data_IF_132177755745
#
_entry.id   IF_132177755745
#
_cell.length_a   1.000
_cell.length_b   1.000
_cell.length_c   1.000
_cell.angle_alpha   90.00
_cell.angle_beta   90.00
_cell.angle_gamma   90.00
#
_symmetry.space_group_name_H-M   'P 1'
#
loop_
_entity.id
_entity.type
_entity.pdbx_description
1 polymer ?
2 non-polymer ?
3 non-polymer ?
4 water ?
#
# COMPACT_ATOMS: atom_id res chain seq x y z
N UNK A 4 5.16 -28.80 11.92
CA UNK A 4 5.22 -27.29 12.08
C UNK A 4 4.13 -26.64 11.22
N UNK A 5 3.04 -26.11 11.81
CA UNK A 5 1.87 -25.69 11.03
C UNK A 5 2.16 -24.41 10.23
N UNK A 6 1.46 -24.24 9.11
CA UNK A 6 1.59 -23.01 8.30
C UNK A 6 0.77 -21.92 8.95
N UNK A 7 1.27 -20.66 8.99
CA UNK A 7 0.53 -19.62 9.67
C UNK A 7 -0.74 -19.20 8.93
N UNK A 8 -1.70 -18.68 9.70
CA UNK A 8 -2.99 -18.12 9.22
C UNK A 8 -2.89 -16.60 9.22
N UNK A 9 -1.95 -16.06 9.98
CA UNK A 9 -1.72 -14.60 10.13
C UNK A 9 -0.25 -14.34 10.42
N UNK A 10 0.29 -13.25 9.86
CA UNK A 10 1.67 -12.78 10.14
C UNK A 10 1.60 -11.33 10.56
N UNK A 11 2.65 -10.82 11.16
CA UNK A 11 2.75 -9.38 11.41
C UNK A 11 3.83 -8.82 10.50
N UNK A 12 3.55 -7.62 10.01
CA UNK A 12 4.40 -6.92 9.03
C UNK A 12 4.73 -5.56 9.63
N UNK A 13 6.01 -5.26 9.75
CA UNK A 13 6.55 -3.94 10.08
C UNK A 13 6.80 -3.17 8.77
N UNK A 14 6.27 -1.96 8.69
CA UNK A 14 6.55 -1.00 7.59
C UNK A 14 7.24 0.20 8.23
N UNK A 15 8.44 0.54 7.76
CA UNK A 15 9.16 1.75 8.16
C UNK A 15 9.33 2.70 6.98
N UNK A 16 9.14 3.99 7.20
CA UNK A 16 9.53 5.01 6.18
C UNK A 16 10.36 6.09 6.88
N UNK A 17 11.50 6.43 6.30
CA UNK A 17 12.40 7.45 6.87
C UNK A 17 13.12 8.17 5.76
N UNK A 18 12.88 9.47 5.66
CA UNK A 18 13.69 10.36 4.80
C UNK A 18 14.88 10.74 5.68
N UNK A 19 16.05 10.24 5.34
CA UNK A 19 17.32 10.34 6.12
C UNK A 19 18.01 11.69 5.94
N UNK A 20 17.53 12.56 5.04
CA UNK A 20 18.12 13.88 4.81
C UNK A 20 19.61 13.81 4.46
N UNK A 21 20.00 12.73 3.79
CA UNK A 21 21.37 12.55 3.22
C UNK A 21 22.42 12.49 4.34
N UNK A 22 22.01 12.11 5.56
CA UNK A 22 22.91 12.05 6.73
C UNK A 22 22.90 10.62 7.23
N UNK A 23 24.05 10.12 7.71
CA UNK A 23 24.12 8.78 8.31
C UNK A 23 23.21 8.75 9.53
N UNK A 24 22.68 7.56 9.86
CA UNK A 24 21.83 7.42 11.04
C UNK A 24 22.67 7.52 12.30
N UNK A 25 22.04 7.73 13.47
CA UNK A 25 22.74 7.62 14.74
C UNK A 25 23.03 6.14 15.05
N UNK A 26 23.77 5.87 16.12
CA UNK A 26 24.26 4.49 16.41
C UNK A 26 23.08 3.57 16.81
N UNK A 27 22.04 4.12 17.39
CA UNK A 27 20.89 3.32 17.83
C UNK A 27 19.60 3.81 17.17
N UNK A 28 18.91 2.92 16.47
CA UNK A 28 17.62 3.21 15.79
C UNK A 28 16.60 2.14 16.19
N UNK A 29 16.81 1.40 17.27
CA UNK A 29 15.89 0.31 17.69
C UNK A 29 14.45 0.79 18.00
N UNK A 30 14.30 2.04 18.47
CA UNK A 30 12.97 2.64 18.76
C UNK A 30 12.07 2.54 17.52
N UNK A 31 12.64 2.73 16.34
CA UNK A 31 11.88 2.66 15.07
C UNK A 31 11.23 1.28 14.94
N UNK A 32 12.02 0.21 15.07
CA UNK A 32 11.60 -1.19 14.83
C UNK A 32 10.71 -1.69 15.99
N UNK A 33 10.76 -1.02 17.12
CA UNK A 33 9.92 -1.30 18.31
C UNK A 33 8.63 -0.47 18.32
N UNK A 34 8.42 0.42 17.34
CA UNK A 34 7.18 1.22 17.26
C UNK A 34 7.02 2.03 18.57
N UNK A 35 8.11 2.68 19.00
CA UNK A 35 8.15 3.53 20.21
C UNK A 35 8.25 5.01 19.80
N UNK A 36 7.51 5.87 20.50
CA UNK A 36 7.62 7.31 20.33
C UNK A 36 6.26 7.90 20.47
N UNK A 37 5.78 8.58 19.42
CA UNK A 37 4.47 9.27 19.41
C UNK A 37 3.49 8.49 18.56
N UNK A 38 2.20 8.68 18.82
CA UNK A 38 1.12 8.12 18.01
C UNK A 38 0.60 6.86 18.63
N UNK A 39 0.20 5.92 17.77
CA UNK A 39 -0.28 4.59 18.17
C UNK A 39 0.95 3.68 18.25
N UNK A 40 1.42 3.44 19.48
CA UNK A 40 2.69 2.72 19.74
C UNK A 40 2.41 1.30 20.19
N UNK A 41 3.47 0.50 20.14
CA UNK A 41 3.42 -0.93 20.45
C UNK A 41 3.67 -1.13 21.95
N UNK A 42 2.96 -2.08 22.54
CA UNK A 42 3.12 -2.43 23.97
C UNK A 42 4.56 -2.91 24.26
N UNK A 43 5.11 -2.44 25.38
CA UNK A 43 6.46 -2.87 25.85
C UNK A 43 6.56 -4.40 25.93
N UNK A 44 5.46 -5.06 26.26
CA UNK A 44 5.46 -6.52 26.52
C UNK A 44 5.76 -7.27 25.22
N UNK A 45 5.68 -6.60 24.06
CA UNK A 45 5.90 -7.24 22.73
C UNK A 45 7.33 -7.05 22.22
N UNK A 46 8.16 -6.32 22.95
CA UNK A 46 9.46 -5.84 22.41
C UNK A 46 10.33 -6.98 21.89
N UNK A 47 10.33 -8.15 22.53
CA UNK A 47 11.19 -9.25 22.06
C UNK A 47 10.55 -10.06 20.94
N UNK A 48 9.26 -9.86 20.68
CA UNK A 48 8.49 -10.67 19.70
C UNK A 48 8.82 -10.12 18.31
N UNK A 49 9.47 -10.90 17.46
CA UNK A 49 9.84 -10.40 16.15
C UNK A 49 8.57 -10.31 15.28
N UNK A 50 8.51 -9.29 14.43
CA UNK A 50 7.59 -9.29 13.29
C UNK A 50 8.06 -10.36 12.31
N UNK A 51 7.13 -10.88 11.53
CA UNK A 51 7.45 -11.93 10.52
C UNK A 51 8.24 -11.33 9.36
N UNK A 52 7.85 -10.14 8.93
CA UNK A 52 8.42 -9.44 7.75
C UNK A 52 8.65 -8.00 8.17
N UNK A 53 9.86 -7.46 7.91
CA UNK A 53 10.16 -6.02 8.07
C UNK A 53 10.43 -5.44 6.69
N UNK A 54 9.73 -4.35 6.38
CA UNK A 54 9.90 -3.63 5.09
C UNK A 54 10.31 -2.23 5.44
N UNK A 55 11.51 -1.83 5.02
CA UNK A 55 12.17 -0.56 5.41
C UNK A 55 12.33 0.33 4.17
N UNK A 56 11.55 1.41 4.08
CA UNK A 56 11.65 2.39 2.98
C UNK A 56 12.46 3.56 3.46
N UNK A 57 13.46 3.94 2.70
CA UNK A 57 14.22 5.15 2.98
C UNK A 57 14.22 6.06 1.74
N UNK A 58 14.37 7.34 2.03
CA UNK A 58 14.49 8.41 1.01
C UNK A 58 15.71 9.26 1.42
N UNK A 59 16.33 9.90 0.44
CA UNK A 59 17.57 10.69 0.69
C UNK A 59 18.54 9.84 1.54
N UNK A 60 18.68 8.57 1.18
CA UNK A 60 19.51 7.60 1.90
C UNK A 60 20.94 7.73 1.37
N UNK A 61 21.90 8.13 2.23
CA UNK A 61 23.28 8.29 1.78
C UNK A 61 24.13 7.02 1.83
N UNK A 62 23.60 5.97 2.43
CA UNK A 62 24.35 4.72 2.71
C UNK A 62 24.42 3.86 1.45
N UNK A 63 25.44 3.02 1.36
CA UNK A 63 25.44 1.89 0.41
C UNK A 63 24.41 0.84 0.88
N UNK A 64 23.99 -0.03 -0.02
CA UNK A 64 23.07 -1.13 0.34
C UNK A 64 23.74 -1.96 1.45
N UNK A 65 25.03 -2.22 1.31
CA UNK A 65 25.75 -3.01 2.32
C UNK A 65 25.70 -2.30 3.67
N UNK A 66 26.03 -1.01 3.71
CA UNK A 66 26.07 -0.24 4.99
C UNK A 66 24.72 -0.33 5.69
N UNK A 67 23.66 -0.14 4.93
CA UNK A 67 22.30 -0.14 5.51
C UNK A 67 21.88 -1.55 5.96
N UNK A 68 22.11 -2.58 5.14
CA UNK A 68 21.84 -3.98 5.55
C UNK A 68 22.53 -4.32 6.87
N UNK A 69 23.79 -3.93 7.02
CA UNK A 69 24.58 -4.13 8.26
C UNK A 69 23.81 -3.55 9.44
N UNK A 70 23.41 -2.28 9.35
CA UNK A 70 22.73 -1.54 10.44
C UNK A 70 21.38 -2.18 10.70
N UNK A 71 20.61 -2.46 9.66
CA UNK A 71 19.27 -3.02 9.89
C UNK A 71 19.39 -4.40 10.53
N UNK A 72 20.15 -5.30 9.94
CA UNK A 72 20.23 -6.69 10.46
C UNK A 72 20.71 -6.71 11.93
N UNK A 73 21.77 -5.97 12.24
CA UNK A 73 22.33 -5.84 13.61
C UNK A 73 21.23 -5.35 14.56
N UNK A 74 20.52 -4.28 14.18
CA UNK A 74 19.47 -3.63 15.01
C UNK A 74 18.38 -4.65 15.35
N UNK A 75 17.92 -5.43 14.36
CA UNK A 75 16.88 -6.46 14.60
C UNK A 75 17.44 -7.60 15.44
N UNK A 76 18.67 -8.02 15.18
CA UNK A 76 19.29 -9.07 16.02
C UNK A 76 19.36 -8.61 17.48
N UNK A 77 19.72 -7.35 17.73
CA UNK A 77 19.86 -6.83 19.10
C UNK A 77 18.49 -6.88 19.78
N UNK A 78 17.45 -6.48 19.08
CA UNK A 78 16.07 -6.44 19.64
C UNK A 78 15.57 -7.84 19.95
N UNK A 79 15.73 -8.76 18.99
CA UNK A 79 14.92 -10.00 18.93
C UNK A 79 15.78 -11.23 19.18
N UNK A 80 17.10 -11.09 19.11
CA UNK A 80 18.08 -12.22 19.08
C UNK A 80 17.85 -13.11 17.87
N UNK A 81 17.19 -12.62 16.81
CA UNK A 81 16.98 -13.40 15.55
C UNK A 81 17.81 -12.77 14.45
N UNK A 82 18.50 -13.60 13.67
CA UNK A 82 19.25 -13.17 12.48
C UNK A 82 18.31 -13.23 11.27
N UNK A 83 17.91 -12.09 10.75
CA UNK A 83 16.89 -11.99 9.68
C UNK A 83 17.52 -12.33 8.33
N UNK A 84 16.76 -12.97 7.47
CA UNK A 84 17.18 -13.23 6.07
C UNK A 84 16.79 -12.05 5.19
N UNK A 85 17.60 -11.76 4.18
CA UNK A 85 17.31 -10.67 3.22
C UNK A 85 16.47 -11.24 2.10
N UNK A 86 15.24 -10.77 1.94
CA UNK A 86 14.35 -11.20 0.84
C UNK A 86 14.74 -10.43 -0.40
N UNK A 87 14.81 -9.12 -0.27
CA UNK A 87 15.09 -8.24 -1.42
C UNK A 87 15.61 -6.89 -0.94
N UNK A 88 16.37 -6.23 -1.79
CA UNK A 88 16.78 -4.83 -1.59
C UNK A 88 16.80 -4.19 -2.99
N UNK A 89 16.27 -2.98 -3.10
CA UNK A 89 16.27 -2.29 -4.41
C UNK A 89 16.40 -0.80 -4.15
N UNK A 90 17.29 -0.15 -4.90
CA UNK A 90 17.57 1.30 -4.76
C UNK A 90 17.42 1.98 -6.10
N UNK A 91 16.70 3.12 -6.14
CA UNK A 91 16.67 4.06 -7.28
C UNK A 91 17.23 5.35 -6.71
N UNK A 92 18.39 5.77 -7.21
CA UNK A 92 19.05 7.00 -6.70
C UNK A 92 19.21 6.87 -5.20
N UNK A 93 18.55 7.69 -4.39
CA UNK A 93 18.65 7.65 -2.92
C UNK A 93 17.33 7.17 -2.30
N UNK A 94 16.51 6.48 -3.08
CA UNK A 94 15.23 5.86 -2.63
C UNK A 94 15.42 4.36 -2.51
N UNK A 95 15.20 3.78 -1.35
CA UNK A 95 15.59 2.36 -1.15
C UNK A 95 14.47 1.59 -0.44
N UNK A 96 14.33 0.33 -0.80
CA UNK A 96 13.45 -0.59 -0.04
C UNK A 96 14.26 -1.83 0.31
N UNK A 97 14.14 -2.26 1.56
CA UNK A 97 14.72 -3.52 2.10
C UNK A 97 13.56 -4.35 2.62
N UNK A 98 13.57 -5.64 2.28
CA UNK A 98 12.63 -6.61 2.86
C UNK A 98 13.42 -7.69 3.59
N UNK A 99 13.16 -7.81 4.89
CA UNK A 99 13.78 -8.85 5.74
C UNK A 99 12.70 -9.77 6.29
N UNK A 100 13.05 -11.02 6.51
CA UNK A 100 12.08 -12.00 7.02
C UNK A 100 12.74 -12.95 8.02
N UNK A 101 11.94 -13.43 8.98
CA UNK A 101 12.35 -14.52 9.91
C UNK A 101 12.95 -15.65 9.10
N UNK A 102 14.02 -16.32 9.59
CA UNK A 102 14.56 -17.48 8.88
C UNK A 102 13.55 -18.61 8.65
N UNK A 103 12.60 -18.80 9.57
CA UNK A 103 11.56 -19.85 9.40
C UNK A 103 10.71 -19.58 8.15
N UNK A 104 10.72 -18.37 7.60
CA UNK A 104 9.90 -18.03 6.44
C UNK A 104 10.62 -18.16 5.12
N UNK A 105 11.91 -18.49 5.14
CA UNK A 105 12.72 -18.53 3.90
C UNK A 105 12.05 -19.36 2.79
N UNK A 106 11.55 -20.55 3.14
CA UNK A 106 11.00 -21.52 2.15
C UNK A 106 9.50 -21.29 1.95
N UNK A 107 8.92 -20.27 2.59
CA UNK A 107 7.50 -19.84 2.37
C UNK A 107 7.47 -18.73 1.32
N UNK A 108 8.63 -18.16 1.01
CA UNK A 108 8.73 -16.94 0.17
C UNK A 108 9.23 -17.31 -1.22
N UNK A 109 8.58 -16.81 -2.25
CA UNK A 109 8.90 -17.12 -3.67
C UNK A 109 8.43 -15.98 -4.56
N UNK A 110 8.74 -16.08 -5.84
CA UNK A 110 8.27 -15.11 -6.87
C UNK A 110 8.62 -13.69 -6.45
N UNK A 111 9.87 -13.46 -6.03
CA UNK A 111 10.29 -12.12 -5.59
C UNK A 111 10.47 -11.27 -6.85
N UNK A 112 9.86 -10.09 -6.85
CA UNK A 112 9.97 -9.08 -7.93
C UNK A 112 10.42 -7.74 -7.33
N UNK A 113 11.22 -6.98 -8.08
CA UNK A 113 11.66 -5.63 -7.68
C UNK A 113 11.50 -4.77 -8.92
N UNK A 114 11.16 -3.51 -8.70
CA UNK A 114 11.12 -2.55 -9.82
C UNK A 114 11.23 -1.15 -9.27
N UNK A 115 11.38 -0.22 -10.20
CA UNK A 115 11.35 1.21 -9.84
C UNK A 115 10.65 1.96 -10.95
N UNK A 116 10.22 3.15 -10.60
CA UNK A 116 9.63 4.13 -11.53
C UNK A 116 10.28 5.48 -11.22
N UNK A 117 10.78 6.15 -12.25
CA UNK A 117 11.29 7.54 -12.17
C UNK A 117 10.17 8.47 -12.59
N UNK A 118 9.82 9.46 -11.76
CA UNK A 118 8.67 10.36 -12.07
C UNK A 118 9.17 11.65 -12.74
N UNK A 119 8.27 12.37 -13.42
CA UNK A 119 8.60 13.70 -13.99
C UNK A 119 9.26 13.60 -15.35
N UNK A 120 9.57 14.76 -15.95
CA UNK A 120 10.14 14.88 -17.34
C UNK A 120 11.16 16.02 -17.35
N UNK A 121 12.38 15.78 -17.84
CA UNK A 121 13.48 16.77 -18.05
C UNK A 121 13.93 17.35 -16.69
N UNK A 122 13.66 18.63 -16.42
CA UNK A 122 13.75 19.31 -15.09
C UNK A 122 13.41 18.35 -13.95
N UNK A 123 12.20 17.77 -14.02
CA UNK A 123 11.51 17.07 -12.90
C UNK A 123 11.88 15.57 -12.88
N UNK A 124 12.62 15.07 -13.88
CA UNK A 124 13.26 13.72 -13.83
C UNK A 124 14.67 13.87 -13.26
N UNK A 125 14.96 13.19 -12.15
CA UNK A 125 16.33 13.17 -11.61
C UNK A 125 16.42 12.72 -10.18
N UNK A 126 15.41 12.97 -9.34
CA UNK A 126 15.56 12.35 -7.99
C UNK A 126 14.30 11.74 -7.34
N UNK A 127 13.12 11.97 -7.92
CA UNK A 127 11.82 11.51 -7.35
C UNK A 127 11.36 10.24 -8.07
N UNK A 128 10.62 9.37 -7.37
CA UNK A 128 10.04 8.17 -7.97
C UNK A 128 9.78 7.15 -6.89
N UNK A 129 9.84 5.88 -7.27
CA UNK A 129 9.46 4.85 -6.30
C UNK A 129 10.24 3.59 -6.59
N UNK A 130 10.42 2.81 -5.55
CA UNK A 130 10.93 1.42 -5.64
C UNK A 130 9.85 0.51 -5.08
N UNK A 131 9.86 -0.76 -5.48
CA UNK A 131 8.90 -1.71 -4.92
C UNK A 131 9.42 -3.10 -4.90
N UNK A 132 8.81 -3.91 -4.06
CA UNK A 132 9.08 -5.37 -3.94
C UNK A 132 7.74 -6.08 -3.89
N UNK A 133 7.63 -7.22 -4.55
CA UNK A 133 6.53 -8.16 -4.31
C UNK A 133 7.07 -9.59 -4.15
N UNK A 134 6.26 -10.43 -3.54
CA UNK A 134 6.56 -11.86 -3.45
C UNK A 134 5.32 -12.59 -3.01
N UNK A 135 5.39 -13.91 -3.07
CA UNK A 135 4.36 -14.80 -2.52
C UNK A 135 4.84 -15.25 -1.16
N UNK A 136 3.97 -15.17 -0.17
CA UNK A 136 4.17 -15.79 1.16
C UNK A 136 3.15 -16.91 1.22
N UNK A 137 3.59 -18.15 1.02
CA UNK A 137 2.64 -19.27 0.87
C UNK A 137 1.56 -18.86 -0.15
N UNK A 138 0.28 -18.89 0.17
CA UNK A 138 -0.77 -18.69 -0.86
C UNK A 138 -1.11 -17.21 -1.05
N UNK A 139 -0.38 -16.33 -0.40
CA UNK A 139 -0.75 -14.91 -0.29
C UNK A 139 0.28 -14.04 -1.01
N UNK A 140 -0.20 -13.12 -1.84
CA UNK A 140 0.66 -12.18 -2.58
C UNK A 140 0.77 -10.86 -1.80
N UNK A 141 2.01 -10.41 -1.63
CA UNK A 141 2.35 -9.19 -0.86
C UNK A 141 3.10 -8.21 -1.79
N UNK A 142 2.66 -6.97 -1.83
CA UNK A 142 3.31 -5.88 -2.56
C UNK A 142 3.64 -4.72 -1.65
N UNK A 143 4.77 -4.09 -1.93
CA UNK A 143 5.32 -3.01 -1.08
C UNK A 143 5.92 -1.94 -1.97
N UNK A 144 5.48 -0.70 -1.79
CA UNK A 144 5.92 0.47 -2.60
C UNK A 144 6.45 1.54 -1.65
N UNK A 145 7.70 1.94 -1.87
CA UNK A 145 8.31 3.10 -1.20
C UNK A 145 8.46 4.20 -2.25
N UNK A 146 7.74 5.30 -2.09
CA UNK A 146 7.77 6.42 -3.06
C UNK A 146 8.24 7.69 -2.36
N UNK A 147 9.10 8.44 -3.03
CA UNK A 147 9.46 9.83 -2.70
C UNK A 147 8.81 10.71 -3.75
N UNK A 148 7.72 11.38 -3.40
CA UNK A 148 6.98 12.21 -4.37
C UNK A 148 7.51 13.64 -4.36
N UNK A 149 7.04 14.38 -5.35
CA UNK A 149 7.42 15.78 -5.57
C UNK A 149 7.21 16.56 -4.27
N UNK A 150 8.17 17.41 -3.93
CA UNK A 150 8.12 18.27 -2.72
C UNK A 150 7.43 19.60 -3.05
N UNK A 151 7.09 20.33 -2.00
CA UNK A 151 6.61 21.71 -2.14
C UNK A 151 5.16 21.77 -1.85
N UNK A 152 4.76 22.73 -1.02
CA UNK A 152 3.35 22.88 -0.60
C UNK A 152 2.42 23.12 -1.80
N UNK A 153 2.95 23.72 -2.86
CA UNK A 153 2.18 24.19 -4.04
C UNK A 153 1.94 23.06 -5.05
N UNK A 154 2.54 21.89 -4.85
CA UNK A 154 2.61 20.82 -5.90
C UNK A 154 1.81 19.56 -5.57
N UNK A 155 0.67 19.70 -4.89
CA UNK A 155 -0.13 18.50 -4.56
C UNK A 155 -0.60 17.83 -5.86
N UNK A 156 -0.91 18.60 -6.90
CA UNK A 156 -1.36 17.98 -8.16
C UNK A 156 -0.25 17.12 -8.77
N UNK A 157 1.00 17.61 -8.72
CA UNK A 157 2.18 16.87 -9.25
C UNK A 157 2.32 15.58 -8.46
N UNK A 158 2.14 15.63 -7.15
CA UNK A 158 2.23 14.42 -6.30
C UNK A 158 1.18 13.41 -6.78
N UNK A 159 -0.03 13.88 -7.06
CA UNK A 159 -1.12 12.99 -7.50
C UNK A 159 -0.71 12.37 -8.85
N UNK A 160 -0.10 13.17 -9.71
CA UNK A 160 0.39 12.68 -11.03
C UNK A 160 1.48 11.63 -10.79
N UNK A 161 2.37 11.90 -9.84
CA UNK A 161 3.49 10.96 -9.54
C UNK A 161 2.86 9.63 -9.10
N UNK A 162 1.87 9.67 -8.21
CA UNK A 162 1.16 8.45 -7.74
C UNK A 162 0.62 7.64 -8.93
N UNK A 163 -0.04 8.30 -9.89
CA UNK A 163 -0.67 7.57 -11.02
C UNK A 163 0.43 6.97 -11.91
N UNK A 164 1.51 7.70 -12.17
CA UNK A 164 2.66 7.14 -12.95
C UNK A 164 3.22 5.90 -12.22
N UNK A 165 3.42 5.98 -10.90
CA UNK A 165 4.00 4.83 -10.16
C UNK A 165 3.05 3.62 -10.28
N UNK A 166 1.77 3.89 -10.05
CA UNK A 166 0.64 2.92 -10.08
C UNK A 166 0.65 2.19 -11.43
N UNK A 167 0.77 2.96 -12.51
CA UNK A 167 0.71 2.42 -13.90
C UNK A 167 1.96 1.61 -14.24
N UNK A 168 3.12 2.09 -13.84
CA UNK A 168 4.38 1.64 -14.50
C UNK A 168 5.23 0.74 -13.61
N UNK A 169 4.94 0.65 -12.31
CA UNK A 169 5.71 -0.25 -11.45
C UNK A 169 5.30 -1.68 -11.77
N UNK A 170 6.24 -2.50 -12.26
CA UNK A 170 5.99 -3.86 -12.76
C UNK A 170 6.31 -4.87 -11.66
N UNK A 171 5.35 -5.12 -10.78
CA UNK A 171 5.49 -6.08 -9.67
C UNK A 171 4.40 -7.14 -9.84
N UNK A 172 4.57 -8.28 -9.20
CA UNK A 172 3.54 -9.31 -9.12
C UNK A 172 3.45 -10.11 -10.38
N UNK A 173 2.32 -10.78 -10.57
CA UNK A 173 2.15 -11.82 -11.62
C UNK A 173 1.91 -11.12 -12.96
N UNK A 174 2.90 -11.22 -13.86
CA UNK A 174 2.79 -10.57 -15.20
C UNK A 174 1.61 -11.13 -16.00
N UNK A 175 1.06 -12.30 -15.69
CA UNK A 175 -0.12 -12.89 -16.38
C UNK A 175 -1.37 -12.08 -16.08
N UNK A 176 -1.34 -11.28 -15.00
CA UNK A 176 -2.46 -10.40 -14.62
C UNK A 176 -2.41 -9.13 -15.47
N UNK A 177 -2.32 -9.29 -16.78
CA UNK A 177 -1.93 -8.19 -17.67
C UNK A 177 -2.89 -7.00 -17.62
N UNK A 178 -4.22 -7.12 -17.44
CA UNK A 178 -5.08 -5.92 -17.38
C UNK A 178 -4.94 -5.13 -16.07
N UNK A 179 -4.25 -5.70 -15.07
CA UNK A 179 -4.26 -5.15 -13.70
C UNK A 179 -2.94 -4.47 -13.35
N UNK A 180 -3.06 -3.28 -12.76
CA UNK A 180 -1.92 -2.54 -12.17
C UNK A 180 -1.69 -3.06 -10.74
N UNK A 181 -0.66 -2.51 -10.09
CA UNK A 181 -0.30 -2.98 -8.73
C UNK A 181 -1.46 -2.82 -7.75
N UNK A 182 -2.43 -1.90 -7.97
CA UNK A 182 -3.55 -1.73 -6.99
C UNK A 182 -4.54 -2.89 -7.03
N UNK A 183 -4.35 -3.89 -7.91
CA UNK A 183 -5.19 -5.12 -8.00
C UNK A 183 -4.36 -6.40 -7.94
N UNK A 184 -3.03 -6.35 -7.89
CA UNK A 184 -2.24 -7.60 -8.09
C UNK A 184 -2.01 -8.35 -6.77
N UNK A 185 -2.24 -7.73 -5.61
CA UNK A 185 -1.80 -8.28 -4.32
C UNK A 185 -2.94 -8.46 -3.31
N UNK A 186 -2.88 -9.55 -2.58
CA UNK A 186 -3.75 -9.76 -1.42
C UNK A 186 -3.65 -8.53 -0.52
N UNK A 187 -2.42 -8.06 -0.25
CA UNK A 187 -2.12 -6.91 0.63
C UNK A 187 -1.03 -6.07 -0.05
N UNK A 188 -1.36 -4.81 -0.32
CA UNK A 188 -0.43 -3.83 -0.93
C UNK A 188 -0.17 -2.75 0.12
N UNK A 189 1.09 -2.50 0.45
CA UNK A 189 1.51 -1.43 1.39
C UNK A 189 2.20 -0.38 0.56
N UNK A 190 1.74 0.85 0.64
CA UNK A 190 2.32 2.00 -0.07
C UNK A 190 2.69 3.06 0.96
N UNK A 191 3.97 3.38 1.01
CA UNK A 191 4.55 4.23 2.06
C UNK A 191 5.64 5.09 1.40
N UNK A 192 6.15 6.02 2.17
CA UNK A 192 7.31 6.83 1.82
C UNK A 192 7.19 8.28 2.28
N UNK A 193 8.04 9.11 1.71
CA UNK A 193 7.93 10.58 1.81
C UNK A 193 7.01 11.00 0.69
N UNK A 194 5.71 10.93 0.96
CA UNK A 194 4.68 11.30 -0.04
C UNK A 194 4.61 12.81 -0.17
N UNK A 195 5.10 13.57 0.79
CA UNK A 195 5.40 15.00 0.64
C UNK A 195 4.16 15.86 0.61
N UNK A 196 2.99 15.33 0.97
CA UNK A 196 1.81 16.18 1.16
C UNK A 196 1.99 17.04 2.42
N UNK A 197 1.51 18.28 2.33
CA UNK A 197 1.72 19.30 3.36
C UNK A 197 0.41 19.69 4.03
N UNK A 198 0.56 20.34 5.17
CA UNK A 198 -0.54 21.02 5.89
C UNK A 198 -0.72 22.37 5.21
N UNK A 199 -1.83 22.53 4.49
CA UNK A 199 -2.10 23.71 3.64
C UNK A 199 -2.77 24.80 4.49
N UNK A 200 -1.95 25.57 5.21
CA UNK A 200 -2.41 26.73 6.00
C UNK A 200 -1.52 27.89 5.58
N UNK A 201 -1.94 29.15 5.83
CA UNK A 201 -1.11 30.29 5.46
C UNK A 201 0.24 30.26 6.19
N UNK A 202 1.30 30.69 5.50
CA UNK A 202 2.70 30.63 6.00
C UNK A 202 2.85 31.52 7.25
N UNK A 203 2.01 32.55 7.39
CA UNK A 203 2.01 33.46 8.57
C UNK A 203 1.32 32.78 9.77
N UNK A 204 0.72 31.59 9.58
CA UNK A 204 0.23 30.76 10.71
C UNK A 204 1.30 29.79 11.24
N UNK A 205 2.57 29.89 10.82
CA UNK A 205 3.60 28.91 11.20
C UNK A 205 3.69 28.79 12.72
N UNK A 206 3.71 29.90 13.45
CA UNK A 206 3.96 29.84 14.91
C UNK A 206 2.72 29.26 15.57
N UNK A 207 1.54 29.56 15.04
CA UNK A 207 0.24 29.01 15.52
C UNK A 207 0.27 27.49 15.37
N UNK A 208 0.68 27.03 14.20
CA UNK A 208 0.77 25.57 13.93
C UNK A 208 1.72 24.92 14.95
N UNK A 209 2.89 25.50 15.16
CA UNK A 209 3.87 24.98 16.15
C UNK A 209 3.25 24.87 17.55
N UNK A 210 2.50 25.88 17.98
CA UNK A 210 1.89 25.88 19.34
C UNK A 210 0.78 24.81 19.40
N UNK A 211 0.03 24.59 18.30
CA UNK A 211 -0.94 23.48 18.25
C UNK A 211 -0.19 22.15 18.42
N UNK A 212 0.96 21.99 17.74
CA UNK A 212 1.73 20.72 17.84
C UNK A 212 2.20 20.53 19.28
N UNK A 213 2.71 21.58 19.94
CA UNK A 213 3.22 21.49 21.33
C UNK A 213 2.09 21.07 22.30
N UNK A 214 0.85 21.41 21.99
CA UNK A 214 -0.32 21.04 22.80
C UNK A 214 -0.86 19.68 22.39
N UNK A 215 -0.27 19.04 21.37
CA UNK A 215 -0.74 17.75 20.83
C UNK A 215 -2.19 17.84 20.36
N UNK A 216 -2.56 18.98 19.75
CA UNK A 216 -3.91 19.24 19.21
C UNK A 216 -3.73 19.26 17.71
N UNK A 217 -3.96 18.11 17.08
CA UNK A 217 -3.69 17.91 15.65
C UNK A 217 -4.96 18.11 14.80
N UNK A 218 -6.17 18.15 15.38
CA UNK A 218 -7.42 18.12 14.58
C UNK A 218 -7.46 19.23 13.52
N UNK A 219 -7.21 20.48 13.91
CA UNK A 219 -7.25 21.64 12.97
C UNK A 219 -6.07 21.57 11.98
N UNK A 220 -5.02 20.82 12.28
CA UNK A 220 -3.95 20.66 11.26
C UNK A 220 -4.33 19.54 10.28
N UNK A 221 -4.81 18.40 10.79
CA UNK A 221 -5.18 17.25 9.92
C UNK A 221 -6.30 17.65 8.96
N UNK A 222 -7.20 18.57 9.33
CA UNK A 222 -8.30 18.99 8.43
C UNK A 222 -7.75 19.78 7.24
N UNK A 223 -6.48 20.17 7.28
CA UNK A 223 -5.79 20.83 6.14
C UNK A 223 -4.68 19.98 5.53
N UNK A 224 -4.49 18.75 5.98
CA UNK A 224 -3.47 17.84 5.39
C UNK A 224 -3.86 17.52 3.95
N UNK A 225 -2.99 17.80 3.00
CA UNK A 225 -3.33 17.64 1.58
C UNK A 225 -3.56 16.18 1.20
N UNK A 226 -2.95 15.22 1.86
CA UNK A 226 -3.20 13.83 1.47
C UNK A 226 -4.62 13.47 1.92
N UNK A 227 -5.01 13.81 3.16
CA UNK A 227 -6.37 13.52 3.63
C UNK A 227 -7.39 14.23 2.72
N UNK A 228 -7.21 15.50 2.36
CA UNK A 228 -8.22 16.27 1.58
C UNK A 228 -8.25 15.70 0.17
N UNK A 229 -7.09 15.46 -0.44
CA UNK A 229 -7.07 14.90 -1.80
C UNK A 229 -7.71 13.52 -1.85
N UNK A 230 -7.48 12.68 -0.84
CA UNK A 230 -8.09 11.34 -0.74
C UNK A 230 -9.61 11.49 -0.61
N UNK A 231 -10.07 12.45 0.18
CA UNK A 231 -11.53 12.62 0.42
C UNK A 231 -12.20 13.06 -0.89
N UNK A 232 -11.50 13.84 -1.72
CA UNK A 232 -12.04 14.29 -3.02
C UNK A 232 -11.72 13.30 -4.15
N UNK A 233 -11.19 12.11 -3.82
CA UNK A 233 -10.96 10.99 -4.76
C UNK A 233 -9.96 11.44 -5.82
N UNK A 234 -9.00 12.26 -5.45
CA UNK A 234 -7.95 12.71 -6.42
C UNK A 234 -6.74 11.78 -6.39
N UNK A 235 -6.59 10.93 -5.37
CA UNK A 235 -5.35 10.16 -5.19
C UNK A 235 -5.66 9.04 -4.20
N UNK A 236 -4.96 7.93 -4.31
CA UNK A 236 -5.01 6.80 -3.37
C UNK A 236 -6.46 6.36 -3.15
N UNK A 237 -7.23 6.27 -4.23
CA UNK A 237 -8.62 5.76 -4.16
C UNK A 237 -8.56 4.30 -3.70
N UNK A 238 -9.39 3.96 -2.71
CA UNK A 238 -9.57 2.59 -2.18
C UNK A 238 -8.41 2.14 -1.31
N UNK A 239 -7.50 3.05 -0.92
CA UNK A 239 -6.49 2.77 0.12
C UNK A 239 -6.98 3.19 1.50
N UNK A 240 -6.40 2.58 2.53
CA UNK A 240 -6.68 2.89 3.96
C UNK A 240 -5.45 3.58 4.57
N UNK A 241 -5.68 4.39 5.60
CA UNK A 241 -4.59 4.93 6.43
C UNK A 241 -5.15 4.93 7.83
N UNK A 242 -4.33 4.55 8.81
CA UNK A 242 -4.64 4.60 10.26
C UNK A 242 -4.71 6.07 10.68
N UNK A 243 -5.55 6.40 11.64
CA UNK A 243 -5.65 7.77 12.17
C UNK A 243 -4.26 8.23 12.63
N UNK A 244 -3.91 9.46 12.29
CA UNK A 244 -2.61 10.08 12.68
C UNK A 244 -2.78 10.70 14.06
N UNK A 245 -1.99 10.22 15.03
CA UNK A 245 -2.03 10.73 16.42
C UNK A 245 -0.62 11.10 16.86
N UNK A 246 0.30 11.30 15.90
CA UNK A 246 1.68 11.75 16.17
C UNK A 246 1.91 13.14 15.58
N UNK A 247 2.91 13.86 16.06
CA UNK A 247 3.20 15.22 15.56
C UNK A 247 3.65 15.12 14.10
N UNK A 248 3.48 16.20 13.32
CA UNK A 248 4.14 16.28 12.02
C UNK A 248 5.61 15.87 12.07
N UNK A 249 6.05 15.10 11.06
CA UNK A 249 7.37 14.45 11.03
C UNK A 249 8.38 15.26 10.23
N UNK A 250 8.00 16.47 9.81
CA UNK A 250 8.83 17.33 8.94
C UNK A 250 8.36 18.75 9.20
N UNK A 251 9.23 19.75 9.21
CA UNK A 251 10.64 19.77 8.97
C UNK A 251 11.32 20.19 10.26
N UNK A 252 12.14 19.32 10.81
CA UNK A 252 12.84 19.59 12.09
C UNK A 252 14.25 20.13 11.87
N UNK A 253 14.71 20.94 12.82
CA UNK A 253 16.14 21.22 12.98
C UNK A 253 16.81 19.89 13.33
N UNK A 254 17.95 19.59 12.73
CA UNK A 254 18.67 18.33 13.06
C UNK A 254 19.27 18.40 14.47
N UNK A 255 19.36 17.22 15.10
CA UNK A 255 20.05 16.93 16.38
C UNK A 255 19.19 17.32 17.57
N UNK A 256 17.98 17.83 17.36
CA UNK A 256 16.97 17.96 18.44
C UNK A 256 15.63 17.56 17.84
N UNK A 257 14.56 17.40 18.62
CA UNK A 257 13.17 17.40 18.06
C UNK A 257 12.42 18.61 18.59
N UNK A 258 13.11 19.59 19.16
CA UNK A 258 12.43 20.66 19.94
C UNK A 258 11.99 21.76 19.00
N UNK A 259 12.49 21.73 17.75
CA UNK A 259 12.32 22.87 16.86
C UNK A 259 11.90 22.41 15.47
N UNK A 260 10.82 22.98 15.00
CA UNK A 260 10.47 22.93 13.57
C UNK A 260 11.19 24.05 12.83
N UNK A 261 11.88 23.72 11.75
CA UNK A 261 12.59 24.68 10.87
C UNK A 261 11.77 24.91 9.61
N UNK A 262 10.93 25.93 9.61
CA UNK A 262 9.93 26.12 8.54
C UNK A 262 10.22 27.33 7.63
N UNK A 263 11.10 28.24 8.07
CA UNK A 263 11.40 29.52 7.37
C UNK A 263 12.07 29.23 6.02
N UNK A 264 11.83 30.09 5.02
CA UNK A 264 12.44 29.96 3.69
C UNK A 264 13.93 30.31 3.80
N UNK A 265 14.74 29.54 3.10
CA UNK A 265 16.22 29.63 3.08
C UNK A 265 16.67 29.36 1.64
N UNK A 266 17.90 29.80 1.28
CA UNK A 266 18.47 29.42 -0.03
C UNK A 266 18.44 27.90 -0.17
N UNK A 267 18.76 27.18 0.89
CA UNK A 267 18.81 25.69 0.88
C UNK A 267 17.42 25.10 0.55
N UNK A 268 16.33 25.82 0.79
CA UNK A 268 14.96 25.34 0.46
C UNK A 268 14.45 25.90 -0.86
N UNK A 269 15.30 26.55 -1.68
CA UNK A 269 14.79 27.23 -2.87
C UNK A 269 13.84 28.35 -2.46
N UNK A 270 14.07 28.97 -1.31
CA UNK A 270 13.25 30.07 -0.76
C UNK A 270 11.78 29.61 -0.62
N UNK A 271 11.60 28.36 -0.20
CA UNK A 271 10.28 27.75 0.09
C UNK A 271 10.09 27.62 1.60
N UNK A 272 8.88 27.92 2.08
CA UNK A 272 8.48 27.62 3.47
C UNK A 272 8.21 26.12 3.50
N UNK A 273 8.54 25.55 4.63
CA UNK A 273 8.20 24.14 4.95
C UNK A 273 7.44 24.15 6.28
N UNK A 274 6.17 24.53 6.24
CA UNK A 274 5.31 24.45 7.45
C UNK A 274 5.27 22.99 7.91
N UNK A 275 5.20 22.74 9.22
CA UNK A 275 5.15 21.39 9.76
C UNK A 275 4.08 20.59 9.02
N UNK A 276 4.47 19.40 8.57
CA UNK A 276 3.62 18.54 7.74
C UNK A 276 3.84 17.05 8.07
N UNK A 277 2.83 16.28 7.72
CA UNK A 277 2.90 14.79 7.79
C UNK A 277 3.34 14.32 6.40
N UNK A 278 4.62 14.52 6.09
CA UNK A 278 5.20 14.10 4.79
C UNK A 278 5.26 12.58 4.67
N UNK A 279 5.43 11.91 5.79
CA UNK A 279 5.94 10.51 5.87
C UNK A 279 4.82 9.58 6.30
N UNK A 280 4.34 8.72 5.40
CA UNK A 280 3.03 8.07 5.55
C UNK A 280 3.08 6.59 5.18
N UNK A 281 2.12 5.87 5.72
CA UNK A 281 1.92 4.43 5.38
C UNK A 281 0.43 4.23 5.08
N UNK A 282 0.14 3.73 3.90
CA UNK A 282 -1.23 3.37 3.49
C UNK A 282 -1.23 1.92 3.03
N UNK A 283 -2.42 1.32 2.94
CA UNK A 283 -2.51 -0.05 2.42
C UNK A 283 -3.81 -0.25 1.68
N UNK A 284 -3.84 -1.34 0.93
CA UNK A 284 -5.07 -1.79 0.27
C UNK A 284 -4.99 -3.30 0.22
N UNK A 285 -5.97 -3.97 0.80
CA UNK A 285 -6.05 -5.44 0.80
C UNK A 285 -7.34 -5.79 0.04
N UNK A 286 -7.35 -6.97 -0.51
CA UNK A 286 -8.53 -7.56 -1.15
C UNK A 286 -9.67 -7.58 -0.16
N UNK A 287 -10.90 -7.51 -0.68
CA UNK A 287 -12.07 -7.49 0.18
C UNK A 287 -12.13 -8.69 1.13
N UNK A 288 -12.52 -8.45 2.38
CA UNK A 288 -12.77 -9.51 3.41
C UNK A 288 -11.52 -10.32 3.69
N UNK A 289 -10.34 -9.73 3.50
CA UNK A 289 -9.09 -10.34 4.02
C UNK A 289 -8.75 -9.57 5.30
N UNK A 290 -8.39 -10.32 6.33
CA UNK A 290 -8.00 -9.71 7.62
C UNK A 290 -6.76 -8.83 7.47
N UNK A 291 -6.88 -7.57 7.87
CA UNK A 291 -5.70 -6.66 7.98
C UNK A 291 -6.07 -5.67 9.06
N UNK A 292 -5.24 -5.56 10.07
CA UNK A 292 -5.47 -4.68 11.23
C UNK A 292 -4.17 -3.91 11.50
N UNK A 293 -4.22 -2.59 11.42
CA UNK A 293 -3.07 -1.76 11.84
C UNK A 293 -2.95 -1.83 13.39
N UNK A 294 -1.77 -2.28 13.86
CA UNK A 294 -1.46 -2.44 15.30
C UNK A 294 -0.65 -1.25 15.82
N UNK A 295 0.01 -0.50 14.93
CA UNK A 295 0.82 0.69 15.33
C UNK A 295 0.93 1.63 14.14
N UNK A 296 1.01 2.91 14.44
CA UNK A 296 1.22 3.99 13.46
C UNK A 296 1.69 5.19 14.22
N UNK A 297 2.98 5.48 14.07
CA UNK A 297 3.55 6.57 14.83
C UNK A 297 4.90 7.01 14.35
N UNK A 298 5.54 7.85 15.13
CA UNK A 298 6.89 8.36 14.77
C UNK A 298 7.83 8.22 15.95
N UNK A 299 9.11 8.07 15.66
CA UNK A 299 10.15 8.06 16.73
C UNK A 299 10.41 9.50 17.20
N UNK A 300 10.84 9.62 18.45
CA UNK A 300 11.16 10.92 19.10
C UNK A 300 12.68 11.05 19.30
N UNK A 301 13.44 9.96 19.18
CA UNK A 301 14.84 9.90 19.66
C UNK A 301 15.85 9.69 18.51
N UNK A 302 15.45 9.78 17.24
CA UNK A 302 16.33 9.61 16.04
C UNK A 302 16.26 10.96 15.36
N UNK A 303 17.35 11.73 15.42
CA UNK A 303 17.36 13.20 15.13
C UNK A 303 18.41 13.59 14.09
N UNK A 304 19.00 12.63 13.36
CA UNK A 304 20.06 12.92 12.36
C UNK A 304 19.46 13.60 11.13
N UNK A 305 18.16 13.39 10.86
CA UNK A 305 17.45 13.94 9.68
C UNK A 305 16.53 15.10 10.06
N UNK A 306 16.10 15.86 9.08
CA UNK A 306 15.05 16.90 9.27
C UNK A 306 13.68 16.20 9.23
N UNK A 307 13.64 14.87 9.00
CA UNK A 307 12.40 14.07 9.11
C UNK A 307 12.57 13.13 10.28
N UNK A 308 11.47 12.83 10.96
CA UNK A 308 11.45 11.71 11.93
C UNK A 308 10.99 10.45 11.21
N UNK A 309 11.59 9.28 11.55
CA UNK A 309 11.11 8.00 11.09
C UNK A 309 9.64 7.76 11.47
N UNK A 310 8.92 7.10 10.58
CA UNK A 310 7.52 6.63 10.82
C UNK A 310 7.51 5.10 10.78
N UNK A 311 6.76 4.50 11.70
CA UNK A 311 6.53 3.05 11.75
C UNK A 311 5.03 2.79 11.60
N UNK A 312 4.71 1.67 11.03
CA UNK A 312 3.36 1.08 11.06
C UNK A 312 3.52 -0.44 11.12
N UNK A 313 2.69 -1.07 11.92
CA UNK A 313 2.65 -2.54 11.96
C UNK A 313 1.24 -3.03 11.68
N UNK A 314 1.18 -4.23 11.12
CA UNK A 314 -0.06 -4.84 10.67
C UNK A 314 -0.10 -6.32 11.02
N UNK A 315 -1.28 -6.79 11.41
CA UNK A 315 -1.64 -8.24 11.43
C UNK A 315 -2.36 -8.54 10.11
N UNK A 316 -1.79 -9.40 9.26
CA UNK A 316 -2.30 -9.67 7.90
C UNK A 316 -2.64 -11.15 7.75
N UNK A 317 -3.86 -11.44 7.30
CA UNK A 317 -4.26 -12.82 7.03
C UNK A 317 -3.45 -13.36 5.87
N UNK A 318 -3.00 -14.60 5.99
CA UNK A 318 -2.29 -15.36 4.95
C UNK A 318 -2.97 -16.72 4.84
N UNK A 319 -2.79 -17.33 3.67
CA UNK A 319 -3.31 -18.69 3.36
C UNK A 319 -2.16 -19.63 3.06
N UNK A 320 -2.43 -20.93 3.19
CA UNK A 320 -1.48 -22.02 2.89
C UNK A 320 -1.34 -22.19 1.37
N UNK A 321 -0.35 -22.97 0.94
CA UNK A 321 -0.20 -23.43 -0.46
C UNK A 321 -0.96 -24.77 -0.61
N UNK A 322 -2.22 -24.73 -0.99
CA UNK A 322 -3.17 -25.85 -0.97
C UNK A 322 -2.95 -26.91 -2.07
N UNK A 323 -2.92 -28.21 -1.68
CA UNK A 323 -2.84 -29.38 -2.59
C UNK A 323 -4.01 -30.34 -2.32
N UNK A 324 -4.76 -30.67 -3.36
CA UNK A 324 -5.81 -31.71 -3.32
C UNK A 324 -5.42 -32.85 -4.26
N UNK A 325 -6.25 -33.88 -4.24
CA UNK A 325 -6.16 -35.04 -5.16
C UNK A 325 -6.23 -34.56 -6.61
N UNK A 326 -7.05 -33.52 -6.83
CA UNK A 326 -7.34 -32.93 -8.15
C UNK A 326 -6.38 -31.76 -8.39
N UNK A 327 -6.81 -30.52 -8.20
CA UNK A 327 -5.92 -29.38 -8.42
C UNK A 327 -4.94 -29.22 -7.25
N UNK A 328 -3.83 -28.53 -7.48
CA UNK A 328 -3.43 -28.08 -8.81
C UNK A 328 -3.08 -29.16 -9.83
N UNK A 329 -3.19 -28.78 -11.09
CA UNK A 329 -2.85 -29.54 -12.30
C UNK A 329 -4.06 -30.05 -13.02
N UNK A 330 -5.24 -29.79 -12.46
CA UNK A 330 -6.54 -30.09 -13.09
C UNK A 330 -7.62 -29.30 -12.36
N UNK A 331 -8.81 -29.38 -12.88
CA UNK A 331 -10.01 -28.81 -12.24
C UNK A 331 -10.57 -29.83 -11.27
N UNK A 332 -11.47 -29.37 -10.41
CA UNK A 332 -12.17 -30.20 -9.41
C UNK A 332 -13.65 -30.00 -9.67
N UNK A 333 -14.30 -30.95 -10.32
CA UNK A 333 -15.66 -30.80 -10.89
C UNK A 333 -16.69 -30.53 -9.77
N UNK A 334 -16.34 -30.70 -8.49
CA UNK A 334 -17.27 -30.43 -7.37
C UNK A 334 -17.29 -28.93 -7.05
N UNK A 335 -16.41 -28.15 -7.67
CA UNK A 335 -16.43 -26.69 -7.53
C UNK A 335 -16.93 -26.00 -8.80
N UNK A 336 -17.67 -24.91 -8.64
CA UNK A 336 -18.02 -24.00 -9.75
C UNK A 336 -18.35 -22.60 -9.21
N UNK A 337 -18.08 -21.62 -10.02
CA UNK A 337 -18.44 -20.20 -9.75
C UNK A 337 -19.32 -19.71 -10.90
N UNK A 338 -20.56 -19.34 -10.56
CA UNK A 338 -21.53 -18.78 -11.52
C UNK A 338 -21.77 -17.32 -11.17
N UNK A 339 -21.68 -16.47 -12.18
CA UNK A 339 -22.01 -15.02 -12.13
C UNK A 339 -23.33 -14.81 -12.88
N UNK A 340 -24.40 -14.41 -12.16
CA UNK A 340 -25.79 -14.28 -12.65
C UNK A 340 -26.18 -12.80 -12.73
N UNK A 341 -26.92 -12.41 -13.78
CA UNK A 341 -27.64 -11.09 -13.85
C UNK A 341 -26.61 -9.99 -13.61
N UNK A 342 -25.43 -10.10 -14.18
CA UNK A 342 -24.37 -9.11 -13.89
C UNK A 342 -24.48 -7.98 -14.90
N UNK A 343 -24.12 -6.78 -14.46
CA UNK A 343 -23.94 -5.66 -15.39
C UNK A 343 -22.84 -4.73 -14.90
N UNK A 344 -22.15 -4.19 -15.87
CA UNK A 344 -21.10 -3.17 -15.66
C UNK A 344 -21.76 -1.82 -15.97
N UNK A 345 -21.54 -0.83 -15.12
CA UNK A 345 -21.96 0.59 -15.37
C UNK A 345 -20.68 1.37 -15.62
N UNK A 346 -20.46 1.90 -16.81
CA UNK A 346 -19.18 2.55 -17.16
C UNK A 346 -19.43 4.04 -17.37
N UNK A 347 -18.45 4.86 -17.01
CA UNK A 347 -18.48 6.34 -17.20
C UNK A 347 -18.09 6.69 -18.64
N UNK A 348 -17.51 5.76 -19.39
CA UNK A 348 -17.04 5.99 -20.78
C UNK A 348 -18.14 6.55 -21.68
N UNK A 349 -17.78 7.40 -22.63
CA UNK A 349 -18.70 7.92 -23.67
C UNK A 349 -18.56 7.07 -24.94
N UNK A 350 -17.66 6.09 -24.97
CA UNK A 350 -17.32 5.30 -26.19
C UNK A 350 -18.45 4.31 -26.50
N UNK A 351 -18.51 3.82 -27.75
CA UNK A 351 -19.56 2.87 -28.21
C UNK A 351 -18.88 1.72 -28.96
N UNK A 352 -18.02 1.00 -28.25
CA UNK A 352 -17.53 -0.35 -28.59
C UNK A 352 -18.41 -1.37 -27.85
N UNK A 353 -18.38 -2.62 -28.28
CA UNK A 353 -18.86 -3.73 -27.45
C UNK A 353 -17.80 -3.99 -26.38
N UNK A 354 -18.20 -4.60 -25.26
CA UNK A 354 -17.30 -4.99 -24.14
C UNK A 354 -17.45 -6.46 -23.83
N UNK A 355 -16.38 -7.08 -23.39
CA UNK A 355 -16.33 -8.42 -22.80
C UNK A 355 -15.59 -8.36 -21.46
N UNK A 356 -15.72 -9.41 -20.66
CA UNK A 356 -15.08 -9.52 -19.34
C UNK A 356 -13.95 -10.53 -19.43
N UNK A 357 -12.91 -10.30 -18.64
CA UNK A 357 -11.92 -11.33 -18.27
C UNK A 357 -12.00 -11.55 -16.77
N UNK A 358 -12.00 -12.82 -16.39
CA UNK A 358 -11.94 -13.27 -15.00
C UNK A 358 -10.56 -13.86 -14.79
N UNK A 359 -9.82 -13.30 -13.84
CA UNK A 359 -8.50 -13.79 -13.46
C UNK A 359 -8.46 -14.20 -11.99
N UNK A 360 -7.91 -15.38 -11.72
CA UNK A 360 -7.79 -15.83 -10.30
C UNK A 360 -6.84 -17.00 -10.25
N UNK A 361 -6.08 -17.09 -9.16
CA UNK A 361 -5.19 -18.24 -8.83
C UNK A 361 -6.01 -19.52 -8.63
N UNK A 362 -7.33 -19.40 -8.40
CA UNK A 362 -8.20 -20.58 -8.25
C UNK A 362 -8.57 -21.15 -9.63
N UNK A 363 -8.21 -20.48 -10.75
CA UNK A 363 -8.47 -20.98 -12.14
C UNK A 363 -7.17 -21.42 -12.78
N UNK A 364 -7.25 -22.38 -13.69
CA UNK A 364 -6.03 -22.85 -14.41
C UNK A 364 -5.51 -21.69 -15.25
N UNK A 365 -6.40 -20.90 -15.85
CA UNK A 365 -6.03 -19.69 -16.59
C UNK A 365 -7.24 -18.76 -16.69
N UNK A 366 -7.02 -17.55 -17.14
CA UNK A 366 -8.07 -16.52 -17.14
C UNK A 366 -9.15 -16.95 -18.14
N UNK A 367 -10.35 -16.45 -17.92
CA UNK A 367 -11.56 -16.80 -18.70
C UNK A 367 -12.08 -15.51 -19.33
N UNK A 368 -12.37 -15.57 -20.64
CA UNK A 368 -12.86 -14.43 -21.45
C UNK A 368 -14.34 -14.66 -21.79
N UNK A 369 -15.22 -13.75 -21.36
CA UNK A 369 -16.69 -13.87 -21.59
C UNK A 369 -16.98 -13.54 -23.06
N UNK A 370 -18.20 -13.85 -23.47
CA UNK A 370 -18.88 -13.27 -24.66
C UNK A 370 -19.08 -11.76 -24.42
N UNK A 371 -19.34 -11.04 -25.49
CA UNK A 371 -19.68 -9.60 -25.39
C UNK A 371 -21.00 -9.43 -24.66
N UNK A 372 -21.09 -8.41 -23.82
CA UNK A 372 -22.33 -7.97 -23.19
C UNK A 372 -23.18 -7.12 -24.13
N UNK A 373 -24.39 -6.79 -23.69
CA UNK A 373 -25.34 -5.96 -24.45
C UNK A 373 -25.38 -4.56 -23.85
N UNK A 374 -25.03 -3.57 -24.65
CA UNK A 374 -25.01 -2.14 -24.26
C UNK A 374 -26.45 -1.62 -24.18
N UNK A 375 -26.78 -0.92 -23.09
CA UNK A 375 -28.01 -0.10 -22.99
C UNK A 375 -27.61 1.26 -22.44
N UNK A 376 -28.43 2.27 -22.71
CA UNK A 376 -28.32 3.64 -22.14
C UNK A 376 -28.93 3.64 -20.73
N UNK A 377 -28.15 3.98 -19.71
CA UNK A 377 -28.64 4.29 -18.34
C UNK A 377 -29.41 5.61 -18.30
N UNK A 378 -30.33 5.76 -17.34
CA UNK A 378 -31.30 6.89 -17.24
C UNK A 378 -30.58 8.24 -17.09
N UNK A 379 -29.38 8.26 -16.48
CA UNK A 379 -28.63 9.52 -16.15
C UNK A 379 -27.42 9.66 -17.09
N UNK A 380 -27.49 9.15 -18.35
CA UNK A 380 -26.45 9.32 -19.38
C UNK A 380 -25.47 8.14 -19.54
N UNK A 381 -25.44 7.17 -18.61
CA UNK A 381 -24.33 6.17 -18.45
C UNK A 381 -24.38 5.06 -19.50
N UNK A 382 -23.28 4.34 -19.66
CA UNK A 382 -23.30 3.05 -20.41
C UNK A 382 -23.52 1.90 -19.42
N UNK A 383 -24.53 1.07 -19.65
CA UNK A 383 -24.75 -0.16 -18.87
C UNK A 383 -24.50 -1.32 -19.80
N UNK A 384 -23.58 -2.19 -19.41
CA UNK A 384 -23.26 -3.39 -20.20
C UNK A 384 -23.86 -4.58 -19.47
N UNK A 385 -24.87 -5.19 -20.08
CA UNK A 385 -25.62 -6.31 -19.47
C UNK A 385 -24.96 -7.62 -19.91
N UNK A 386 -24.71 -8.53 -18.97
CA UNK A 386 -24.17 -9.88 -19.29
C UNK A 386 -25.23 -10.98 -19.13
N UNK A 387 -26.34 -10.69 -18.47
CA UNK A 387 -27.44 -11.64 -18.26
C UNK A 387 -27.00 -12.86 -17.46
N UNK A 388 -27.25 -14.05 -18.00
CA UNK A 388 -26.90 -15.38 -17.43
C UNK A 388 -26.02 -16.07 -18.46
N UNK A 389 -25.38 -15.26 -19.30
CA UNK A 389 -24.55 -15.69 -20.46
C UNK A 389 -23.11 -15.97 -20.01
N UNK A 390 -22.70 -15.57 -18.79
CA UNK A 390 -21.27 -15.58 -18.37
C UNK A 390 -20.78 -17.00 -18.19
N UNK A 391 -19.54 -17.32 -18.63
CA UNK A 391 -19.02 -18.69 -18.51
C UNK A 391 -19.01 -19.16 -17.06
N UNK A 392 -19.32 -20.43 -16.84
CA UNK A 392 -19.22 -21.05 -15.49
C UNK A 392 -17.73 -21.25 -15.19
N UNK A 393 -17.22 -20.72 -14.07
CA UNK A 393 -15.76 -20.77 -13.79
C UNK A 393 -15.46 -22.08 -13.08
N UNK A 394 -14.38 -22.72 -13.47
CA UNK A 394 -14.02 -24.09 -13.03
C UNK A 394 -12.81 -23.99 -12.12
N UNK A 395 -12.98 -23.98 -10.79
CA UNK A 395 -11.84 -23.85 -9.90
C UNK A 395 -11.03 -25.15 -9.83
N UNK A 396 -9.75 -25.00 -9.46
CA UNK A 396 -8.78 -26.12 -9.42
C UNK A 396 -9.02 -27.00 -8.20
N UNK A 397 -9.68 -26.45 -7.19
CA UNK A 397 -9.86 -27.08 -5.85
C UNK A 397 -11.25 -26.70 -5.36
N UNK A 398 -12.00 -27.64 -4.81
CA UNK A 398 -13.43 -27.44 -4.48
C UNK A 398 -13.59 -27.29 -2.98
N UNK A 399 -12.56 -27.65 -2.22
CA UNK A 399 -12.56 -27.60 -0.75
C UNK A 399 -12.93 -26.17 -0.36
N UNK A 400 -13.98 -25.98 0.48
CA UNK A 400 -14.42 -24.64 0.85
C UNK A 400 -13.39 -23.91 1.71
N UNK A 401 -12.54 -24.64 2.43
CA UNK A 401 -11.42 -24.09 3.23
C UNK A 401 -10.43 -23.37 2.31
N UNK A 402 -10.32 -23.78 1.07
CA UNK A 402 -9.50 -23.07 0.07
C UNK A 402 -10.35 -22.03 -0.65
N UNK A 403 -11.50 -22.45 -1.18
CA UNK A 403 -12.15 -21.65 -2.25
C UNK A 403 -12.74 -20.37 -1.64
N UNK A 404 -13.25 -20.41 -0.41
CA UNK A 404 -13.89 -19.25 0.22
C UNK A 404 -12.85 -18.18 0.55
N UNK A 405 -11.56 -18.51 0.52
CA UNK A 405 -10.45 -17.57 0.75
C UNK A 405 -9.98 -16.91 -0.55
N UNK A 406 -10.59 -17.24 -1.70
CA UNK A 406 -10.03 -16.78 -2.99
C UNK A 406 -10.74 -15.49 -3.41
N UNK A 407 -10.26 -14.91 -4.48
CA UNK A 407 -10.77 -13.65 -5.08
C UNK A 407 -10.78 -13.79 -6.60
N UNK A 408 -11.73 -13.15 -7.26
CA UNK A 408 -11.79 -13.09 -8.74
C UNK A 408 -11.55 -11.64 -9.12
N UNK A 409 -10.47 -11.40 -9.87
CA UNK A 409 -10.25 -10.09 -10.52
C UNK A 409 -11.07 -10.05 -11.80
N UNK A 410 -11.69 -8.91 -12.05
CA UNK A 410 -12.54 -8.69 -13.25
C UNK A 410 -11.97 -7.48 -14.00
N UNK A 411 -11.71 -7.67 -15.30
CA UNK A 411 -11.47 -6.58 -16.24
C UNK A 411 -12.63 -6.54 -17.24
N UNK A 412 -13.11 -5.35 -17.55
CA UNK A 412 -14.03 -5.13 -18.69
C UNK A 412 -13.23 -4.48 -19.81
N UNK A 413 -13.20 -5.16 -20.96
CA UNK A 413 -12.33 -4.76 -22.10
C UNK A 413 -13.16 -4.44 -23.34
N UNK A 414 -12.69 -3.45 -24.08
CA UNK A 414 -13.22 -3.10 -25.41
C UNK A 414 -12.95 -4.24 -26.39
N UNK A 415 -13.97 -4.68 -27.09
CA UNK A 415 -13.78 -5.65 -28.20
C UNK A 415 -12.93 -5.00 -29.30
N UNK A 416 -13.06 -3.70 -29.53
CA UNK A 416 -12.37 -2.98 -30.64
C UNK A 416 -10.86 -2.90 -30.38
N UNK A 417 -10.45 -2.67 -29.13
CA UNK A 417 -9.04 -2.32 -28.81
C UNK A 417 -8.41 -3.36 -27.88
N UNK A 418 -9.23 -4.19 -27.23
CA UNK A 418 -8.80 -5.13 -26.17
C UNK A 418 -8.12 -4.39 -25.01
N UNK A 419 -8.42 -3.20 -24.87
CA UNK A 419 -7.88 -2.41 -23.73
C UNK A 419 -8.89 -2.49 -22.58
N UNK A 420 -8.38 -2.60 -21.33
CA UNK A 420 -9.26 -2.58 -20.14
C UNK A 420 -9.81 -1.17 -19.93
N UNK A 421 -11.12 -1.07 -19.72
CA UNK A 421 -11.80 0.18 -19.29
C UNK A 421 -12.04 0.19 -17.79
N UNK A 422 -11.87 -0.94 -17.12
CA UNK A 422 -12.11 -0.98 -15.69
C UNK A 422 -11.72 -2.33 -15.10
N UNK A 423 -11.21 -2.25 -13.89
CA UNK A 423 -10.69 -3.41 -13.14
C UNK A 423 -11.27 -3.36 -11.74
N UNK A 424 -11.60 -4.53 -11.23
CA UNK A 424 -12.16 -4.69 -9.90
C UNK A 424 -11.87 -6.07 -9.35
N UNK A 425 -12.36 -6.34 -8.16
CA UNK A 425 -12.09 -7.59 -7.43
C UNK A 425 -13.31 -7.97 -6.59
N UNK A 426 -13.67 -9.25 -6.65
CA UNK A 426 -14.81 -9.90 -5.93
C UNK A 426 -14.27 -10.97 -5.00
N UNK A 427 -14.55 -10.86 -3.70
CA UNK A 427 -14.20 -11.89 -2.69
C UNK A 427 -15.12 -13.11 -2.86
N UNK A 428 -14.57 -14.32 -2.70
CA UNK A 428 -15.40 -15.55 -2.59
C UNK A 428 -15.74 -15.91 -1.12
N UNK A 429 -15.44 -15.01 -0.18
CA UNK A 429 -15.75 -15.18 1.27
C UNK A 429 -17.25 -14.93 1.48
N UNK A 430 -18.09 -15.79 0.90
CA UNK A 430 -19.57 -15.57 0.87
C UNK A 430 -20.24 -15.97 2.19
N UNK A 431 -21.42 -15.43 2.41
CA UNK A 431 -22.28 -15.79 3.55
C UNK A 431 -22.84 -17.21 3.42
N UNK A 432 -22.91 -17.75 2.22
CA UNK A 432 -23.54 -19.05 1.89
C UNK A 432 -22.96 -19.57 0.60
N UNK A 433 -22.95 -20.89 0.43
CA UNK A 433 -22.70 -21.58 -0.84
C UNK A 433 -24.04 -22.05 -1.40
N UNK A 434 -24.04 -22.39 -2.69
CA UNK A 434 -25.19 -22.96 -3.45
C UNK A 434 -26.36 -21.99 -3.35
N UNK A 435 -26.11 -20.69 -3.12
CA UNK A 435 -27.12 -19.64 -2.84
C UNK A 435 -26.79 -18.41 -3.70
N UNK A 436 -27.75 -17.87 -4.45
CA UNK A 436 -27.48 -16.65 -5.25
C UNK A 436 -27.28 -15.49 -4.28
N UNK A 437 -26.15 -14.78 -4.34
CA UNK A 437 -25.88 -13.68 -3.37
C UNK A 437 -25.40 -12.44 -4.11
N UNK A 438 -25.71 -11.22 -3.63
CA UNK A 438 -25.25 -10.05 -4.35
C UNK A 438 -23.72 -9.93 -4.32
N UNK A 439 -23.14 -9.45 -5.41
CA UNK A 439 -21.69 -9.08 -5.49
C UNK A 439 -21.59 -7.66 -6.03
N UNK A 440 -20.44 -7.06 -5.76
CA UNK A 440 -20.20 -5.67 -6.14
C UNK A 440 -18.71 -5.40 -6.11
N UNK A 441 -18.23 -4.67 -7.11
CA UNK A 441 -16.90 -3.99 -7.03
C UNK A 441 -16.98 -2.67 -7.77
N UNK A 442 -16.31 -1.62 -7.27
CA UNK A 442 -16.04 -0.45 -8.09
C UNK A 442 -15.05 -0.92 -9.17
N UNK A 443 -15.05 -0.21 -10.28
CA UNK A 443 -14.07 -0.48 -11.37
C UNK A 443 -13.18 0.74 -11.50
N UNK A 444 -11.89 0.50 -11.66
CA UNK A 444 -10.95 1.62 -11.82
C UNK A 444 -10.13 1.32 -13.06
N UNK A 445 -9.51 2.36 -13.59
CA UNK A 445 -8.47 2.21 -14.63
C UNK A 445 -7.44 3.30 -14.39
N UNK A 446 -6.17 2.93 -14.38
CA UNK A 446 -5.09 3.80 -13.89
C UNK A 446 -5.45 4.34 -12.49
N UNK A 447 -6.11 3.51 -11.68
CA UNK A 447 -6.43 3.80 -10.27
C UNK A 447 -7.51 4.85 -10.10
N UNK A 448 -8.16 5.30 -11.18
CA UNK A 448 -9.25 6.30 -11.19
C UNK A 448 -10.57 5.57 -11.41
N UNK A 449 -11.63 6.02 -10.75
CA UNK A 449 -12.96 5.36 -10.88
C UNK A 449 -13.46 5.46 -12.32
N UNK A 450 -13.83 4.33 -12.93
CA UNK A 450 -14.39 4.34 -14.30
C UNK A 450 -15.77 3.71 -14.36
N UNK A 451 -16.24 3.13 -13.26
CA UNK A 451 -17.55 2.48 -13.28
C UNK A 451 -17.72 1.51 -12.13
N UNK A 452 -18.65 0.59 -12.30
CA UNK A 452 -19.06 -0.41 -11.28
C UNK A 452 -19.42 -1.71 -11.96
N UNK A 453 -19.29 -2.80 -11.23
CA UNK A 453 -19.74 -4.13 -11.65
C UNK A 453 -20.57 -4.70 -10.51
N UNK A 454 -21.76 -5.15 -10.84
CA UNK A 454 -22.61 -5.77 -9.79
C UNK A 454 -23.46 -6.85 -10.42
N UNK A 455 -23.97 -7.71 -9.54
CA UNK A 455 -24.82 -8.80 -9.97
C UNK A 455 -24.95 -9.76 -8.85
N UNK A 456 -24.98 -11.03 -9.19
CA UNK A 456 -25.10 -12.07 -8.17
C UNK A 456 -24.09 -13.17 -8.50
N UNK A 457 -23.74 -13.92 -7.48
CA UNK A 457 -22.79 -15.06 -7.59
C UNK A 457 -23.48 -16.27 -6.97
N UNK A 458 -23.14 -17.44 -7.37
CA UNK A 458 -23.59 -18.74 -6.82
C UNK A 458 -22.33 -19.61 -6.79
N UNK A 459 -21.81 -19.92 -5.61
CA UNK A 459 -20.57 -20.68 -5.42
C UNK A 459 -20.87 -22.10 -4.96
N UNK A 460 -20.40 -23.09 -5.72
CA UNK A 460 -20.43 -24.53 -5.36
C UNK A 460 -19.06 -24.93 -4.81
N UNK A 461 -19.03 -25.50 -3.60
CA UNK A 461 -17.81 -26.11 -3.02
C UNK A 461 -18.16 -27.58 -2.80
N UNK A 462 -17.19 -28.36 -2.36
CA UNK A 462 -17.37 -29.81 -2.06
C UNK A 462 -18.21 -30.03 -0.79
N UNK A 463 -18.55 -28.98 -0.02
CA UNK A 463 -19.30 -29.21 1.25
C UNK A 463 -20.77 -28.78 1.09
X LIG B 1 16.28 -14.38 -2.50
X LIG B 1 13.88 -17.48 -3.88
X LIG B 1 14.57 -16.12 -2.01
X LIG B 1 13.72 -16.81 -1.14
X LIG B 1 13.68 -16.48 0.20
X LIG B 1 14.48 -15.47 0.69
X LIG B 1 15.34 -14.77 -0.15
X LIG B 1 15.38 -15.11 -1.51
X LIG B 1 18.32 -13.04 -1.81
X LIG B 1 18.94 -11.80 -1.18
X LIG B 1 16.88 -13.18 -1.89
X LIG B 1 14.66 -16.42 -3.37
X LIG B 1 19.03 -13.90 -2.24
X LIG B 1 14.40 -15.07 2.57
X LIG C 1 -4.90 -15.05 -0.53
X LIG C 1 -4.22 -15.45 0.71
X LIG C 1 -6.48 -14.49 -0.01
X LIG C 1 -5.53 -16.55 -1.27
X LIG D 1 -5.69 -13.63 -7.15
X LIG D 1 -6.24 -15.02 -7.35
X LIG D 1 -4.70 -13.38 -8.63
X LIG D 1 -6.97 -12.48 -7.55
X LIG E 1 -12.05 -2.85 -5.58
X LIG E 1 -10.72 -3.37 -6.08
X LIG E 1 -11.64 -1.68 -4.28
X LIG E 1 -12.77 -4.09 -4.53
#
# INVERSE_FOLDING_TARGET
SMEQPEPDMITIFIGTWNMGNAPPPKKITSWFLSKGQGKTRDDSADYIPHDIYVIGTQEDPLSEKEWLEILKHSLQEITSVTFKTVAIHTLWNIRIVVLAKPEHENRISHICTDNVKTGIANTLGNKGAVGVSFMFNGTSLGFVNSHLTSGSEKKLRRNQNYMNILRFLALGDKKLSPFNITHRFTHLFWFGDLNYRVDLPTWEAETIIQKIKQQQYADLLSHDQLLTERREQKVFLHFEEEEITFAPTYRFERLTRDKYAYTKQKATGMKYNLPSWCDRVLWKSYPLVHVVCQSYGSTSDIMTSDHSPVFATFEAGVTSQFVSKNGPGTVDSQGQIEFLRCYATLKTKSQTKFYLEFHSSCLESFVKSQEGENEEGSEGELVVKFGETLPKLKPIISDPEYLLDQHILISIKSSDSDESYGEGCIALRLEATETQLPIYTPLTHHGELTGHFQGEIKLQTSQ
WKV C10 C01 C03 C04 C05 C06 C08 C09 C12 C14 N11 O02 O13 BR7
DMS S O C1 C2
DMS S O C1 C2
DMS S O C1 C2
#
